data_IF_193541127424
#
_entry.id   IF_193541127424
#
_cell.length_a   1.000
_cell.length_b   1.000
_cell.length_c   1.000
_cell.angle_alpha   90.00
_cell.angle_beta   90.00
_cell.angle_gamma   90.00
#
_symmetry.space_group_name_H-M   'P 1'
#
loop_
_entity.id
_entity.type
_entity.pdbx_description
1 polymer ?
#
# COMPACT_ATOMS: atom_id res chain seq x y z
N UNK A 1 -10.53 11.36 -0.27
CA UNK A 1 -9.78 12.12 0.09
C UNK A 1 -8.95 13.24 -0.16
N UNK A 2 -8.56 13.20 -1.26
CA UNK A 2 -8.05 14.19 -2.34
C UNK A 2 -9.04 14.49 -3.08
N UNK A 3 -9.81 14.13 -2.75
CA UNK A 3 -10.92 14.37 -4.13
C UNK A 3 -10.60 13.97 -5.37
N UNK A 4 -10.12 12.87 -5.53
CA UNK A 4 -9.81 12.01 -6.26
C UNK A 4 -10.88 11.25 -6.59
N UNK A 5 -11.56 10.69 -7.56
CA UNK A 5 -12.96 10.15 -8.03
C UNK A 5 -12.81 8.73 -7.54
N UNK A 6 -13.58 7.66 -7.32
CA UNK A 6 -13.39 6.50 -6.93
C UNK A 6 -13.12 5.79 -8.28
N UNK A 7 -13.43 6.12 -9.26
CA UNK A 7 -13.00 5.06 -10.31
C UNK A 7 -11.46 5.64 -11.29
N UNK A 8 -11.13 6.32 -10.53
CA UNK A 8 -9.41 7.09 -10.40
C UNK A 8 -8.50 6.04 -9.30
N UNK A 9 -9.47 5.54 -8.60
CA UNK A 9 -8.36 4.41 -7.91
C UNK A 9 -8.64 3.17 -7.80
N UNK A 10 -7.58 2.32 -7.67
CA UNK A 10 -7.49 0.57 -8.07
C UNK A 10 -7.24 0.05 -6.68
N UNK A 11 -7.97 -0.60 -5.77
CA UNK A 11 -7.81 -1.62 -4.79
C UNK A 11 -8.46 -2.90 -5.18
N UNK A 12 -7.43 -4.16 -5.54
CA UNK A 12 -8.14 -4.90 -6.09
C UNK A 12 -8.99 -5.79 -5.03
N UNK A 13 -8.91 -5.39 -4.14
CA UNK A 13 -9.48 -6.37 -2.81
C UNK A 13 -10.75 -5.66 -1.82
N UNK A 14 -10.29 -4.13 -1.76
CA UNK A 14 -11.38 -2.92 -1.43
C UNK A 14 -12.49 -2.22 -1.98
N UNK A 15 -13.59 -2.94 -2.08
CA UNK A 15 -14.65 -2.36 -2.55
C UNK A 15 -14.73 -0.57 -1.91
N UNK A 16 -15.22 0.41 -2.50
CA UNK A 16 -15.95 0.14 -3.85
C UNK A 16 -14.36 0.06 -5.22
N UNK A 17 -13.43 0.47 -4.86
CA UNK A 17 -12.33 0.44 -5.69
C UNK A 17 -11.65 -1.16 -6.24
N UNK A 18 -12.69 -2.06 -6.29
CA UNK A 18 -11.93 -3.39 -6.09
C UNK A 18 -12.41 -3.63 -8.40
N UNK A 19 -11.88 -4.72 -8.73
CA UNK A 19 -11.96 -4.75 -9.98
C UNK A 19 -13.24 -5.40 -10.43
N UNK A 20 -13.87 -4.35 -11.50
CA UNK A 20 -15.69 -4.52 -11.55
C UNK A 20 -16.14 -6.48 -11.56
N UNK A 21 -17.20 -6.69 -11.53
CA UNK A 21 -17.99 -8.08 -11.46
C UNK A 21 -18.02 -8.82 -12.93
N UNK A 22 -17.24 -9.40 -13.00
CA UNK A 22 -17.47 -10.10 -14.41
C UNK A 22 -15.70 -10.21 -15.30
N UNK A 23 -14.79 -9.64 -14.91
CA UNK A 23 -13.60 -9.24 -15.55
C UNK A 23 -12.54 -10.12 -14.53
N UNK A 24 -11.74 -10.71 -15.77
CA UNK A 24 -10.60 -11.38 -15.04
C UNK A 24 -9.80 -10.45 -13.99
N UNK A 25 -8.82 -11.06 -12.87
CA UNK A 25 -8.40 -10.17 -12.45
C UNK A 25 -6.80 -9.34 -13.50
N UNK A 26 -6.00 -10.77 -13.16
CA UNK A 26 -4.73 -10.51 -14.18
C UNK A 26 -5.04 -9.80 -15.68
N UNK A 27 -6.03 -9.86 -16.41
CA UNK A 27 -6.20 -9.39 -17.93
C UNK A 27 -6.36 -8.09 -17.53
N UNK A 28 -7.55 -7.59 -16.89
CA UNK A 28 -7.68 -6.45 -15.99
C UNK A 28 -6.76 -5.49 -15.80
N UNK A 29 -5.83 -5.74 -14.82
CA UNK A 29 -4.91 -5.84 -14.19
C UNK A 29 -3.48 -4.88 -15.22
N UNK A 30 -3.39 -6.28 -16.16
CA UNK A 30 -3.01 -5.79 -17.23
C UNK A 30 -3.29 -4.84 -18.12
N UNK A 31 -4.23 -4.52 -18.53
CA UNK A 31 -4.70 -4.15 -19.24
C UNK A 31 -4.40 -2.11 -18.86
N UNK A 32 -4.84 -2.10 -17.19
CA UNK A 32 -4.63 -0.97 -16.43
C UNK A 32 -2.91 -0.90 -16.77
N UNK A 33 -2.19 -1.22 -16.35
CA UNK A 33 -0.16 -1.49 -16.47
C UNK A 33 -0.17 -1.16 -17.80
N UNK A 34 -0.68 -1.40 -18.97
CA UNK A 34 -0.40 -0.76 -20.13
C UNK A 34 -1.07 0.06 -20.43
N UNK A 35 -2.14 0.56 -20.30
CA UNK A 35 -2.51 1.34 -21.08
C UNK A 35 -3.05 3.08 -19.89
N UNK A 36 -2.80 2.77 -19.13
CA UNK A 36 -3.01 3.87 -17.93
C UNK A 36 -1.66 4.41 -17.41
N UNK A 37 -1.66 5.72 -16.92
CA UNK A 37 -0.31 5.98 -16.51
C UNK A 37 -0.92 6.23 -14.75
N UNK A 38 -0.09 4.75 -14.24
CA UNK A 38 -0.23 4.89 -13.22
C UNK A 38 0.58 5.48 -11.96
N UNK A 39 -0.23 5.69 -10.64
CA UNK A 39 0.88 6.31 -9.59
C UNK A 39 0.52 5.02 -8.70
N UNK A 40 1.55 4.25 -8.47
CA UNK A 40 1.37 2.86 -7.34
C UNK A 40 1.98 3.28 -5.86
N UNK A 41 1.07 2.87 -5.28
CA UNK A 41 1.67 2.82 -3.63
C UNK A 41 1.44 1.78 -2.96
N UNK A 42 2.66 1.68 -2.43
CA UNK A 42 3.18 -0.11 -2.03
C UNK A 42 2.77 0.70 -0.85
N UNK A 43 2.24 -0.47 -0.13
CA UNK A 43 2.20 -0.61 1.29
C UNK A 43 2.65 -1.92 1.85
N UNK A 44 4.08 -1.44 2.20
CA UNK A 44 5.49 -2.43 2.68
C UNK A 44 5.38 -2.86 4.11
N UNK A 45 4.79 -4.18 3.61
CA UNK A 45 4.37 -5.01 4.75
C UNK A 45 5.59 -6.31 4.95
N UNK A 46 5.16 -7.47 5.98
CA UNK A 46 5.78 -8.74 6.00
C UNK A 46 4.76 -9.54 4.64
N UNK A 47 3.57 -9.28 4.74
CA UNK A 47 2.38 -9.89 4.39
C UNK A 47 2.36 -9.42 2.90
N UNK A 48 2.56 -7.97 2.18
CA UNK A 48 3.05 -7.72 1.02
C UNK A 48 4.21 -8.85 0.40
N UNK A 49 5.31 -8.77 1.02
CA UNK A 49 6.40 -9.67 0.29
C UNK A 49 6.33 -10.87 0.73
N UNK A 50 5.06 -11.58 0.67
CA UNK A 50 4.81 -12.94 0.65
C UNK A 50 3.38 -13.11 -0.43
N UNK A 51 2.84 -12.01 -0.64
CA UNK A 51 1.97 -12.01 -1.69
C UNK A 51 2.39 -12.26 -3.04
N UNK A 52 2.31 -13.17 -3.55
CA UNK A 52 2.86 -13.45 -5.45
C UNK A 52 2.67 -12.36 -6.08
N UNK A 53 1.10 -12.11 -5.66
CA UNK A 53 0.69 -10.56 -6.84
C UNK A 53 0.84 -9.22 -7.10
N UNK A 54 1.43 -8.76 -5.52
CA UNK A 54 1.78 -7.81 -4.58
C UNK A 54 3.56 -7.88 -5.42
N UNK A 55 4.18 -8.89 -5.48
CA UNK A 55 5.54 -9.01 -6.26
C UNK A 55 5.07 -8.82 -7.75
N UNK A 56 4.70 -9.13 -8.68
CA UNK A 56 4.21 -9.03 -9.87
C UNK A 56 4.01 -7.63 -10.45
N UNK A 57 2.91 -7.01 -9.34
CA UNK A 57 2.78 -5.10 -9.31
C UNK A 57 3.61 -4.41 -9.46
N UNK A 58 4.65 -4.98 -8.49
CA UNK A 58 5.98 -4.36 -7.83
C UNK A 58 6.78 -4.59 -9.39
N UNK A 59 7.03 -5.89 -10.17
CA UNK A 59 7.45 -6.09 -11.67
C UNK A 59 7.21 -5.52 -12.66
N UNK A 60 5.67 -5.11 -12.69
CA UNK A 60 5.23 -4.96 -13.77
C UNK A 60 5.34 -2.89 -13.44
N UNK A 61 4.94 -2.69 -12.54
CA UNK A 61 5.13 -1.38 -12.32
C UNK A 61 6.89 -0.88 -12.53
N UNK A 62 8.06 -1.76 -12.41
CA UNK A 62 9.53 -1.27 -12.56
C UNK A 62 9.66 -1.46 -13.80
N UNK A 63 9.08 -2.55 -14.80
CA UNK A 63 9.24 -2.80 -16.10
C UNK A 63 8.40 -1.59 -16.95
N UNK A 64 7.07 -1.01 -16.66
CA UNK A 64 6.41 -0.42 -17.32
C UNK A 64 7.14 1.13 -17.09
N UNK A 65 7.99 1.73 -16.14
CA UNK A 65 8.29 3.10 -15.69
C UNK A 65 7.25 3.71 -14.72
N UNK A 66 6.21 2.82 -14.47
CA UNK A 66 5.40 3.79 -13.52
C UNK A 66 6.27 4.54 -12.44
N UNK A 67 5.28 5.73 -11.87
CA UNK A 67 5.28 6.48 -10.48
C UNK A 67 5.32 4.93 -9.34
N UNK A 68 5.83 5.34 -8.42
CA UNK A 68 5.15 4.93 -6.98
C UNK A 68 5.44 5.63 -6.07
N UNK A 69 4.83 5.46 -5.02
CA UNK A 69 5.48 6.06 -3.82
C UNK A 69 5.35 4.55 -2.67
N UNK A 70 6.40 4.24 -1.39
CA UNK A 70 6.87 3.40 -0.71
C UNK A 70 6.04 3.51 0.45
N UNK A 71 5.11 3.53 1.00
CA UNK A 71 4.64 3.53 2.47
C UNK A 71 4.71 1.90 3.60
N UNK A 72 5.73 2.19 4.64
CA UNK A 72 6.01 1.23 5.08
C UNK A 72 4.84 1.14 6.30
N UNK A 73 4.16 0.40 6.14
CA UNK A 73 3.72 -0.61 7.52
C UNK A 73 3.95 -0.33 8.56
N UNK A 74 3.87 -0.31 9.81
CA UNK A 74 3.83 -0.37 11.35
C UNK A 74 4.41 -1.74 11.65
N UNK A 75 5.99 -1.94 12.11
CA UNK A 75 6.61 -2.63 12.22
C UNK A 75 7.62 -3.43 11.30
N UNK A 76 7.36 -2.63 9.87
CA UNK A 76 8.22 -3.24 8.79
C UNK A 76 9.20 -1.95 8.48
N UNK A 77 10.47 -2.02 8.38
CA UNK A 77 12.07 -1.55 8.73
C UNK A 77 12.73 -1.21 6.96
N UNK A 78 12.98 -0.15 6.65
CA UNK A 78 13.37 0.21 5.63
C UNK A 78 14.58 -0.63 4.86
N UNK A 79 15.11 -1.68 6.03
CA UNK A 79 16.69 -2.47 5.51
C UNK A 79 15.50 -3.88 5.16
N UNK A 80 14.34 -4.29 5.37
CA UNK A 80 14.02 -5.14 4.81
C UNK A 80 13.07 -4.86 3.56
N UNK A 81 13.28 -3.30 2.97
CA UNK A 81 12.90 -3.83 1.40
C UNK A 81 13.47 -3.98 0.25
N UNK A 82 13.08 -5.16 -0.67
CA UNK A 82 13.34 -6.04 -1.55
C UNK A 82 13.00 -5.96 -2.91
N UNK A 83 13.15 -6.25 -3.53
CA UNK A 83 12.67 -6.68 -5.20
C UNK A 83 12.84 -4.94 -6.20
N UNK A 84 11.89 -4.83 -7.00
CA UNK A 84 12.77 -4.35 -8.09
C UNK A 84 11.94 -2.72 -7.91
N UNK A 85 12.72 -2.20 -6.68
CA UNK A 85 12.12 -0.94 -6.43
C UNK A 85 14.00 -0.13 -6.40
N UNK A 86 13.79 1.21 -6.26
CA UNK A 86 14.94 1.83 -5.87
C UNK A 86 14.95 2.45 -4.05
N UNK A 87 15.99 1.47 -4.10
CA UNK A 87 16.32 1.61 -1.97
C UNK A 87 16.61 3.21 -2.19
N UNK A 88 16.89 3.55 -2.50
CA UNK A 88 17.43 5.03 -2.33
C UNK A 88 16.57 6.19 -2.50
N UNK A 89 14.96 5.68 -3.04
CA UNK A 89 13.65 6.58 -2.92
C UNK A 89 13.35 6.84 -1.46
N UNK A 90 13.03 7.88 -1.08
CA UNK A 90 12.30 8.24 0.41
C UNK A 90 10.96 7.50 0.09
N UNK A 91 10.91 6.77 1.13
CA UNK A 91 9.52 6.02 1.70
C UNK A 91 8.86 6.87 2.88
N UNK A 92 7.60 6.81 3.13
CA UNK A 92 7.04 7.28 4.02
C UNK A 92 6.80 6.01 5.45
N UNK A 93 7.65 6.38 6.24
CA UNK A 93 7.27 5.15 7.59
C UNK A 93 6.22 5.40 8.85
N UNK A 94 4.92 5.05 8.84
CA UNK A 94 4.08 5.03 9.30
C UNK A 94 3.87 4.75 10.97
N UNK A 95 5.10 4.23 11.33
CA UNK A 95 5.30 4.16 12.74
C UNK A 95 6.87 4.63 12.49
N UNK A 96 6.91 5.83 12.28
CA UNK A 96 8.31 7.35 12.47
C UNK A 96 8.02 7.74 13.72
N UNK A 97 8.76 7.21 15.24
CA UNK A 97 9.75 7.98 16.25
C UNK A 97 9.40 9.38 16.17
N UNK A 98 9.53 10.05 14.89
CA UNK A 98 9.66 11.44 14.67
C UNK A 98 8.19 11.63 13.84
N UNK A 99 7.17 11.88 14.76
CA UNK A 99 5.38 12.12 14.23
C UNK A 99 5.84 13.75 13.42
N UNK A 100 6.59 14.95 13.78
CA UNK A 100 7.15 15.59 12.77
C UNK A 100 7.83 15.21 11.70
N UNK A 101 8.40 14.42 11.29
CA UNK A 101 8.87 13.80 10.11
C UNK A 101 7.81 13.42 9.20
N UNK A 102 6.91 12.50 10.10
CA UNK A 102 5.73 11.84 8.90
C UNK A 102 4.70 12.73 9.06
N UNK A 103 4.38 13.54 9.40
CA UNK A 103 3.60 14.49 9.11
C UNK A 103 4.06 15.30 8.15
N UNK A 104 4.91 15.75 7.73
CA UNK A 104 5.93 16.39 6.59
C UNK A 104 5.72 15.70 5.36
N UNK A 105 6.13 14.13 5.64
CA UNK A 105 6.02 13.52 4.42
C UNK A 105 4.58 13.29 4.21
N UNK A 106 3.93 13.15 4.65
CA UNK A 106 2.24 12.90 4.44
C UNK A 106 2.12 14.07 3.67
N UNK A 107 2.42 15.17 4.41
CA UNK A 107 2.05 16.59 3.57
C UNK A 107 2.49 16.51 2.24
N UNK A 108 3.54 16.46 1.95
CA UNK A 108 4.71 15.91 0.85
C UNK A 108 4.01 15.08 -0.16
N UNK A 109 3.60 14.33 0.17
CA UNK A 109 2.59 12.76 -0.68
C UNK A 109 1.42 13.30 -1.30
N UNK A 110 0.83 14.40 0.32
CA UNK A 110 -0.47 15.20 -0.50
C UNK A 110 0.01 15.95 -1.50
N UNK A 111 0.76 17.26 -1.27
CA UNK A 111 1.12 17.80 -2.23
C UNK A 111 1.39 17.59 -3.93
N UNK A 112 2.59 15.89 -4.20
CA UNK A 112 2.60 15.41 -5.56
C UNK A 112 1.37 15.29 -6.19
N UNK A 113 0.35 14.74 -5.37
CA UNK A 113 -0.99 13.80 -5.58
C UNK A 113 -1.51 14.71 -6.25
N UNK A 114 -1.70 16.20 -5.47
CA UNK A 114 -2.46 16.99 -5.88
C UNK A 114 -2.12 17.69 -7.42
N UNK A 115 -0.91 18.00 -7.24
CA UNK A 115 -0.38 18.43 -8.60
C UNK A 115 0.04 16.84 -10.02
N UNK A 116 0.25 15.81 -9.35
CA UNK A 116 0.04 15.20 -10.48
C UNK A 116 -1.20 14.50 -11.20
N UNK A 117 -2.31 14.65 -10.61
CA UNK A 117 -3.89 14.65 -10.85
C UNK A 117 -4.24 15.45 -11.08
N UNK A 118 -4.00 17.04 -11.20
CA UNK A 118 -4.54 18.13 -10.96
C UNK A 118 -5.55 18.67 -10.48
N UNK A 119 -5.80 17.63 -8.67
CA UNK A 119 -7.09 18.18 -7.99
C UNK A 119 -6.97 19.48 -7.56
N UNK A 120 -8.23 19.66 -7.06
CA UNK A 120 -8.60 21.06 -6.33
C UNK A 120 -8.25 21.01 -4.63
N UNK A 121 -7.20 21.74 -4.73
CA UNK A 121 -6.38 21.82 -3.33
C UNK A 121 -7.13 21.69 -2.10
N UNK A 122 -7.04 21.06 -1.28
CA UNK A 122 -8.20 21.43 0.04
C UNK A 122 -7.76 22.56 1.12
N UNK A 123 -8.41 22.84 2.02
CA UNK A 123 -7.53 24.13 3.12
C UNK A 123 -7.29 23.31 4.16
N UNK A 124 -5.84 23.71 4.42
CA UNK A 124 -5.28 23.06 5.41
C UNK A 124 -5.58 22.48 6.58
N UNK A 125 -6.60 23.32 7.30
CA UNK A 125 -7.21 22.77 8.19
C UNK A 125 -7.44 21.41 8.21
N UNK A 126 -8.38 21.16 6.86
CA UNK A 126 -9.33 20.25 6.14
C UNK A 126 -7.98 18.73 6.46
N UNK A 127 -6.67 18.77 5.47
CA UNK A 127 -5.69 18.66 5.18
C UNK A 127 -5.63 17.67 6.97
N UNK A 128 -5.15 18.57 7.59
CA UNK A 128 -4.55 18.63 8.98
C UNK A 128 -5.14 17.20 9.91
N UNK A 129 -6.68 17.84 9.67
CA UNK A 129 -7.57 17.30 10.30
C UNK A 129 -7.68 15.69 10.00
N UNK A 130 -7.61 15.16 8.49
CA UNK A 130 -7.93 14.17 8.12
C UNK A 130 -6.82 13.65 8.38
N UNK A 131 -5.03 14.00 8.01
CA UNK A 131 -4.49 13.20 8.51
C UNK A 131 -4.22 13.20 9.73
N UNK A 132 -4.63 13.60 10.86
CA UNK A 132 -4.25 13.36 12.22
C UNK A 132 -5.30 12.30 12.87
N UNK A 133 -6.32 12.42 12.01
CA UNK A 133 -7.28 11.05 12.35
C UNK A 133 -7.09 9.57 11.43
N UNK A 134 -6.15 9.83 10.17
CA UNK A 134 -5.38 8.72 10.15
C UNK A 134 -4.53 8.43 10.91
N UNK A 135 -3.70 8.87 11.10
CA UNK A 135 -2.36 8.45 12.16
C UNK A 135 -3.20 7.89 13.47
N UNK A 136 -4.40 8.46 13.95
CA UNK A 136 -5.18 7.73 15.19
C UNK A 136 -5.33 6.58 14.74
N UNK A 137 -5.74 6.50 13.35
CA UNK A 137 -6.74 5.11 12.99
C UNK A 137 -5.35 4.25 13.43
N UNK A 138 -4.79 4.20 12.42
CA UNK A 138 -2.99 3.83 12.61
C UNK A 138 -2.16 3.24 13.81
N UNK A 139 -2.35 4.28 14.73
CA UNK A 139 -1.79 3.82 16.01
C UNK A 139 -2.48 2.79 16.74
N UNK A 140 -4.20 3.12 16.72
CA UNK A 140 -5.09 2.60 17.51
C UNK A 140 -5.02 0.42 16.52
N UNK A 141 -4.79 0.26 15.79
CA UNK A 141 -4.11 -0.47 14.47
C UNK A 141 -3.14 -1.88 15.23
N UNK A 142 -2.29 -0.69 15.48
CA UNK A 142 -0.97 -1.17 15.75
C UNK A 142 -0.79 -1.61 16.78
N UNK A 143 -1.53 -1.17 18.20
CA UNK A 143 -1.71 -1.54 19.68
C UNK A 143 -2.64 -2.35 19.62
N UNK A 144 -3.50 -2.48 18.82
CA UNK A 144 -4.43 -4.03 18.82
C UNK A 144 -3.98 -5.29 18.74
N UNK A 145 -2.99 -5.59 17.12
CA UNK A 145 -2.17 -6.33 16.84
C UNK A 145 -1.24 -6.79 17.73
N UNK A 146 -0.62 -5.58 18.35
CA UNK A 146 0.37 -5.69 19.28
C UNK A 146 0.01 -6.45 20.81
N UNK A 147 -1.34 -6.33 21.31
CA UNK A 147 -1.76 -6.69 22.39
C UNK A 147 -2.33 -8.26 21.94
N UNK A 148 -2.68 -8.64 20.84
CA UNK A 148 -3.28 -9.59 19.82
C UNK A 148 -1.89 -10.84 20.42
N UNK A 149 -0.64 -10.17 19.86
CA UNK A 149 0.46 -11.30 19.30
C UNK A 149 0.96 -11.96 20.96
N UNK A 150 1.07 -10.62 21.63
CA UNK A 150 1.24 -10.96 23.83
C UNK A 150 0.19 -12.07 23.91
N UNK A 151 -1.04 -12.05 23.70
CA UNK A 151 -2.32 -12.86 24.58
C UNK A 151 -2.01 -14.25 23.94
N UNK A 152 -1.30 -14.67 22.47
CA UNK A 152 -1.48 -15.54 21.39
C UNK A 152 0.41 -16.48 21.77
N UNK A 153 0.61 -15.75 22.80
CA UNK A 153 2.54 -16.58 23.16
C UNK A 153 2.92 -17.22 22.16
N UNK A 154 2.59 -16.70 20.52
CA UNK A 154 3.28 -17.35 19.31
C UNK A 154 4.84 -16.67 18.92
N UNK A 155 5.86 -17.23 19.53
CA UNK A 155 7.00 -16.97 18.95
C UNK A 155 7.28 -17.17 17.78
N UNK A 156 7.44 -16.07 16.78
CA UNK A 156 7.61 -16.46 15.48
C UNK A 156 8.45 -17.59 14.99
N UNK A 157 7.52 -18.81 14.66
CA UNK A 157 7.98 -19.77 14.10
C UNK A 157 7.14 -20.63 13.17
N UNK A 158 6.99 -19.44 12.07
CA UNK A 158 6.65 -20.39 10.78
C UNK A 158 7.08 -20.23 9.65
N UNK A 159 7.40 -22.10 9.72
CA UNK A 159 8.12 -22.84 8.61
C UNK A 159 7.58 -22.31 7.37
N UNK A 160 8.48 -21.91 5.97
CA UNK A 160 8.56 -22.02 4.82
C UNK A 160 7.71 -22.82 3.99
N UNK A 161 6.40 -23.21 4.08
CA UNK A 161 5.91 -24.37 3.06
C UNK A 161 6.60 -25.01 1.74
N UNK A 162 7.22 -25.89 1.48
CA UNK A 162 7.74 -26.46 0.49
C UNK A 162 6.34 -26.93 -0.75
N UNK A 163 6.08 -26.44 -1.87
CA UNK A 163 4.96 -25.72 -2.90
C UNK A 163 4.79 -27.34 -3.20
N UNK A 164 3.57 -27.82 -2.55
CA UNK A 164 2.94 -29.17 -3.32
C UNK A 164 1.96 -28.30 -3.73
N UNK A 165 1.77 -28.96 -5.03
CA UNK A 165 0.22 -28.87 -6.09
C UNK A 165 -0.94 -29.09 -5.32
N UNK A 166 -1.62 -28.48 -5.50
CA UNK A 166 -3.29 -28.39 -5.19
C UNK A 166 -3.89 -28.12 -3.95
N UNK A 167 -4.25 -26.76 -3.90
CA UNK A 167 -5.19 -26.16 -3.49
C UNK A 167 -5.82 -24.64 -4.00
N UNK A 168 -6.69 -24.38 -4.52
CA UNK A 168 -7.47 -23.39 -5.72
C UNK A 168 -8.36 -23.02 -4.71
N UNK A 169 -7.54 -22.48 -3.20
CA UNK A 169 -8.78 -21.87 -1.86
C UNK A 169 -8.10 -20.41 -1.78
N UNK A 170 -8.93 -19.50 -1.72
CA UNK A 170 -9.16 -18.37 -1.70
C UNK A 170 -7.50 -17.49 -1.30
N UNK A 171 -6.87 -16.74 -2.35
CA UNK A 171 -5.47 -16.01 -1.92
C UNK A 171 -6.19 -14.75 -1.11
N UNK A 172 -5.32 -14.49 0.09
CA UNK A 172 -5.47 -13.36 0.41
C UNK A 172 -4.87 -11.98 -0.12
N UNK A 173 -5.61 -11.79 -1.21
CA UNK A 173 -4.83 -9.99 -1.83
C UNK A 173 -4.89 -9.25 -1.09
N UNK A 174 -3.31 -9.08 -0.31
CA UNK A 174 -2.98 -7.40 -0.07
C UNK A 174 -3.01 -6.56 -0.80
N UNK A 175 -3.56 -5.24 -0.83
CA UNK A 175 -3.85 -4.70 -1.94
C UNK A 175 -2.18 -3.93 -2.23
N UNK A 176 -1.62 -3.44 -3.48
CA UNK A 176 -1.08 -2.32 -3.75
C UNK A 176 -2.16 -1.68 -4.37
N UNK A 177 -2.09 -0.14 -4.07
CA UNK A 177 -3.08 0.91 -4.34
C UNK A 177 -2.78 1.28 -6.04
N UNK A 178 -3.23 1.45 -7.02
CA UNK A 178 -2.84 2.11 -8.58
C UNK A 178 -4.01 3.44 -8.04
N UNK A 179 -3.41 4.39 -8.51
CA UNK A 179 -3.95 5.90 -8.61
C UNK A 179 -4.25 6.69 -9.88
#
# INVERSE_FOLDING_TARGET
ILGLRDEKIICSSVPPYCIPLGNKVYEWLVNEFQNSDLHVIYAFSKDYYSSVASLNEMGATWALKHKWTGVLLPGFQFNQLDGCIDKTQIAIKLDDSDNRTLKYRLSEFKDELIKEFNLRPMSEATWERQRDDFLDRISTITEARARECKDTGEADQRHVPTIGQDDVGSIPVEPAFLL
#
